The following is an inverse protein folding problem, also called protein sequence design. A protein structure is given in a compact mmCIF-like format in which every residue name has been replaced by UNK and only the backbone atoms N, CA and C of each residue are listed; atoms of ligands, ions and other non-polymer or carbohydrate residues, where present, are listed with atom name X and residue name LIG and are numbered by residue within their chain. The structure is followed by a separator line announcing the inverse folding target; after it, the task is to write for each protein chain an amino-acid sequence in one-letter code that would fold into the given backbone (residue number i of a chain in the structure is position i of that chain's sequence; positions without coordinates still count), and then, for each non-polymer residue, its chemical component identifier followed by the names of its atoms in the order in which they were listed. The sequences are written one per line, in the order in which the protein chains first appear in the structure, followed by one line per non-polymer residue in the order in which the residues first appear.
data_IF_032396638693
#
_entry.id   IF_032396638693
#
_cell.length_a   1.000
_cell.length_b   1.000
_cell.length_c   1.000
_cell.angle_alpha   90.00
_cell.angle_beta   90.00
_cell.angle_gamma   90.00
#
_symmetry.space_group_name_H-M   'P 1'
#
loop_
_entity.id
_entity.type
_entity.pdbx_description
1 polymer ?
#
# COMPACT_ATOMS: atom_id res chain seq x y z
N UNK A 1 -1.23 -17.59 35.23
CA UNK A 1 -2.18 -17.56 34.70
C UNK A 1 -3.78 -18.29 35.80
N UNK A 2 -3.82 -16.92 36.05
CA UNK A 2 -5.22 -17.30 37.45
C UNK A 2 -6.32 -18.27 36.58
N UNK A 3 -6.54 -19.11 36.83
CA UNK A 3 -7.63 -20.05 36.15
C UNK A 3 -9.03 -19.83 36.77
N UNK A 4 -8.79 -19.15 37.53
CA UNK A 4 -9.94 -18.47 38.28
C UNK A 4 -10.51 -17.39 37.79
N UNK A 5 -10.46 -16.72 36.67
CA UNK A 5 -11.13 -15.87 36.12
C UNK A 5 -12.03 -16.33 34.86
N UNK A 6 -13.09 -16.65 35.58
CA UNK A 6 -14.27 -17.30 34.79
C UNK A 6 -14.91 -16.27 33.93
N UNK A 7 -14.84 -16.59 32.87
CA UNK A 7 -15.53 -15.58 32.01
C UNK A 7 -16.57 -15.75 32.32
N UNK A 8 -17.57 -14.64 32.98
CA UNK A 8 -18.82 -14.12 33.45
C UNK A 8 -19.00 -13.33 32.16
N UNK A 9 -20.64 -14.83 31.30
CA UNK A 9 -21.25 -14.85 30.36
C UNK A 9 -21.98 -13.26 30.05
N UNK A 10 -21.32 -12.51 30.59
CA UNK A 10 -22.06 -10.61 30.12
C UNK A 10 -21.51 -10.55 29.00
N UNK A 11 -22.67 -9.96 28.54
CA UNK A 11 -22.34 -9.94 27.31
C UNK A 11 -21.48 -9.34 26.29
N UNK A 12 -21.00 -8.75 25.11
CA UNK A 12 -19.89 -8.21 24.40
C UNK A 12 -20.80 -6.64 24.78
N UNK A 13 -20.06 -5.89 25.45
CA UNK A 13 -20.40 -4.40 26.11
C UNK A 13 -20.82 -3.65 24.24
N UNK A 14 -22.13 -3.86 23.91
CA UNK A 14 -22.08 -3.13 22.51
C UNK A 14 -21.83 -1.56 22.87
N UNK A 15 -21.18 -0.45 21.91
CA UNK A 15 -20.90 0.18 21.72
C UNK A 15 -21.85 1.44 21.50
N UNK A 16 -22.70 1.08 22.56
CA UNK A 16 -23.98 1.89 22.49
C UNK A 16 -24.43 3.41 22.57
N UNK A 17 -23.02 4.01 23.76
CA UNK A 17 -22.96 4.97 24.41
C UNK A 17 -22.11 6.18 23.26
N UNK A 18 -21.53 5.41 23.09
CA UNK A 18 -20.32 6.28 22.08
C UNK A 18 -21.21 6.81 20.47
N UNK A 19 -21.62 5.40 20.19
CA UNK A 19 -22.64 5.67 18.85
C UNK A 19 -24.11 6.43 18.76
N UNK A 20 -24.47 6.40 20.13
CA UNK A 20 -25.58 7.02 19.89
C UNK A 20 -25.25 8.83 20.28
N UNK A 21 -24.49 9.34 21.12
CA UNK A 21 -23.55 10.34 21.46
C UNK A 21 -22.85 11.10 19.92
N UNK A 22 -22.05 9.80 19.51
CA UNK A 22 -21.73 10.30 18.40
C UNK A 22 -22.94 10.52 17.04
N UNK A 23 -24.13 9.74 16.57
CA UNK A 23 -25.03 9.98 16.06
C UNK A 23 -25.73 11.31 16.26
N UNK A 24 -26.17 11.93 17.75
CA UNK A 24 -26.25 13.03 18.02
C UNK A 24 -25.40 14.37 17.81
N UNK A 25 -24.33 14.10 18.11
CA UNK A 25 -23.63 15.44 17.82
C UNK A 25 -23.71 15.69 16.51
N UNK A 26 -23.60 14.23 15.46
CA UNK A 26 -23.53 14.70 14.11
C UNK A 26 -24.69 15.02 13.40
N UNK A 27 -25.92 15.03 14.12
CA UNK A 27 -27.03 15.48 13.82
C UNK A 27 -27.10 17.08 14.03
N UNK A 28 -26.93 17.44 15.59
CA UNK A 28 -26.67 18.87 15.56
C UNK A 28 -26.13 19.69 15.17
N UNK A 29 -24.55 18.84 14.20
CA UNK A 29 -23.51 19.67 13.87
C UNK A 29 -23.69 19.82 12.05
N UNK A 30 -24.51 18.89 12.03
CA UNK A 30 -24.98 18.75 10.62
C UNK A 30 -26.36 19.84 10.33
N UNK A 31 -27.13 19.95 11.27
CA UNK A 31 -28.27 21.11 11.07
C UNK A 31 -27.50 22.41 11.33
N UNK A 32 -26.45 22.70 12.41
CA UNK A 32 -25.62 24.23 12.69
C UNK A 32 -25.12 24.59 11.15
N UNK A 33 -24.48 23.35 10.95
CA UNK A 33 -23.26 23.73 9.60
C UNK A 33 -24.19 24.12 8.47
N UNK A 34 -25.32 23.67 8.28
CA UNK A 34 -26.40 23.67 7.54
C UNK A 34 -26.94 24.94 7.35
N UNK A 35 -27.52 25.56 8.55
CA UNK A 35 -27.91 26.68 9.06
C UNK A 35 -26.56 27.43 9.10
N UNK A 36 -26.11 27.52 9.58
CA UNK A 36 -24.95 28.65 9.09
C UNK A 36 -24.45 29.03 7.45
N UNK A 37 -24.40 27.80 6.91
CA UNK A 37 -24.10 28.00 5.06
C UNK A 37 -25.33 28.54 5.06
N UNK A 38 -26.43 28.28 4.85
CA UNK A 38 -27.66 28.77 4.59
C UNK A 38 -27.89 30.57 5.05
N UNK A 39 -27.20 30.44 5.97
CA UNK A 39 -27.59 32.28 6.44
C UNK A 39 -26.49 32.80 5.99
N UNK A 40 -25.03 32.64 5.79
CA UNK A 40 -24.01 33.46 5.38
C UNK A 40 -23.32 33.40 3.90
N UNK A 41 -23.80 32.03 3.53
CA UNK A 41 -23.60 31.99 2.26
C UNK A 41 -24.76 31.42 1.38
N UNK A 42 -25.50 31.54 1.08
CA UNK A 42 -27.21 31.67 0.97
C UNK A 42 -26.68 30.82 -0.68
N UNK A 43 -26.39 31.88 -1.89
CA UNK A 43 -26.35 31.29 -3.13
C UNK A 43 -25.40 30.35 -3.07
N UNK A 44 -24.20 30.28 -2.85
CA UNK A 44 -23.70 28.62 -2.04
C UNK A 44 -24.46 27.53 -1.83
N UNK A 45 -24.94 28.01 -0.62
CA UNK A 45 -25.99 27.05 -0.52
C UNK A 45 -27.13 26.13 -1.43
N UNK A 46 -27.91 27.23 -2.35
CA UNK A 46 -28.49 27.21 -3.17
C UNK A 46 -28.35 26.54 -4.70
N UNK A 47 -26.61 26.53 -4.72
CA UNK A 47 -25.89 25.92 -5.79
C UNK A 47 -25.97 24.12 -5.29
N UNK A 48 -25.68 24.15 -4.09
CA UNK A 48 -25.31 22.51 -3.48
C UNK A 48 -26.66 22.16 -3.57
N UNK A 49 -28.09 22.81 -2.91
CA UNK A 49 -29.03 21.99 -3.33
C UNK A 49 -29.87 21.85 -4.72
N UNK A 50 -28.81 22.04 -6.17
CA UNK A 50 -29.26 21.93 -7.21
C UNK A 50 -29.54 20.55 -7.43
N UNK A 51 -28.02 20.27 -7.00
CA UNK A 51 -27.34 19.30 -6.99
C UNK A 51 -27.49 18.56 -5.81
N UNK A 52 -28.41 17.56 -5.16
CA UNK A 52 -28.52 17.36 -3.57
C UNK A 52 -27.93 15.76 -4.00
N UNK A 53 -28.00 14.76 -4.83
CA UNK A 53 -27.09 14.05 -4.93
C UNK A 53 -25.53 13.86 -5.00
N UNK A 54 -25.02 14.64 -5.88
CA UNK A 54 -23.92 14.60 -5.98
C UNK A 54 -23.45 16.25 -5.04
N UNK A 55 -23.56 17.32 -4.88
CA UNK A 55 -22.98 18.29 -3.90
C UNK A 55 -23.65 18.36 -2.53
N UNK A 56 -25.02 18.45 -2.49
CA UNK A 56 -25.11 18.56 -0.90
C UNK A 56 -24.83 17.23 -0.42
N UNK A 57 -25.40 16.21 -0.75
CA UNK A 57 -24.94 14.94 0.22
C UNK A 57 -23.28 14.76 0.14
N UNK A 58 -22.51 15.08 -0.55
CA UNK A 58 -20.96 14.99 -0.16
C UNK A 58 -20.67 16.03 0.43
N UNK A 59 -20.97 17.47 0.65
CA UNK A 59 -20.55 18.13 1.40
C UNK A 59 -21.02 17.92 3.27
N UNK A 60 -22.40 17.82 3.03
CA UNK A 60 -22.89 17.46 4.84
C UNK A 60 -22.91 16.03 4.94
N UNK A 61 -22.75 15.03 3.97
CA UNK A 61 -22.50 13.80 4.32
C UNK A 61 -20.74 13.60 4.35
N UNK A 62 -19.89 13.30 3.29
CA UNK A 62 -19.15 12.49 3.12
C UNK A 62 -17.80 13.53 3.38
N UNK A 63 -17.76 14.75 3.21
CA UNK A 63 -16.75 16.05 3.56
C UNK A 63 -17.12 16.29 5.03
N UNK A 64 -17.80 16.59 6.03
CA UNK A 64 -17.91 16.50 6.96
C UNK A 64 -17.75 14.89 7.68
N UNK A 65 -17.84 14.14 6.84
CA UNK A 65 -17.38 12.81 7.19
C UNK A 65 -15.57 12.63 7.36
N UNK A 66 -15.40 13.09 6.38
CA UNK A 66 -13.90 13.16 6.09
C UNK A 66 -13.14 13.85 7.52
N UNK A 67 -13.98 15.14 8.24
CA UNK A 67 -13.06 15.75 8.98
C UNK A 67 -13.36 14.75 10.11
N UNK A 68 -14.88 14.27 10.90
CA UNK A 68 -14.79 13.28 11.43
C UNK A 68 -14.14 11.88 11.78
N UNK A 69 -13.67 11.42 10.64
CA UNK A 69 -12.76 10.52 10.09
C UNK A 69 -11.30 10.33 11.25
N UNK A 70 -10.76 11.84 11.01
CA UNK A 70 -9.86 12.13 12.42
C UNK A 70 -9.85 11.55 13.47
N UNK A 71 -10.72 11.99 13.98
CA UNK A 71 -11.61 11.42 15.53
C UNK A 71 -11.62 10.11 15.29
N UNK A 72 -11.93 9.12 14.37
CA UNK A 72 -12.36 8.01 13.80
C UNK A 72 -10.56 7.28 14.32
N UNK A 73 -9.70 7.88 13.15
CA UNK A 73 -8.51 7.48 13.22
C UNK A 73 -7.72 7.48 15.08
N UNK A 74 -7.85 8.37 15.40
CA UNK A 74 -7.26 9.05 16.80
C UNK A 74 -7.84 7.72 17.86
N UNK A 75 -9.41 7.04 18.13
CA UNK A 75 -10.24 6.28 18.70
C UNK A 75 -9.63 4.98 18.37
N UNK A 76 -9.36 4.57 16.87
CA UNK A 76 -9.07 3.06 16.51
C UNK A 76 -7.95 2.95 16.95
N UNK A 77 -6.89 4.03 17.04
CA UNK A 77 -5.35 3.83 17.11
C UNK A 77 -5.09 3.89 18.79
N UNK A 78 -5.77 4.48 19.67
CA UNK A 78 -5.96 4.14 20.78
C UNK A 78 -6.57 2.56 21.28
N UNK A 79 -7.78 2.03 20.02
CA UNK A 79 -8.09 0.89 20.28
C UNK A 79 -7.27 0.26 19.77
N UNK A 80 -5.77 0.05 19.14
CA UNK A 80 -5.43 -0.87 17.88
C UNK A 80 -4.19 -0.78 19.18
N UNK A 81 -3.41 0.22 19.96
CA UNK A 81 -2.70 0.34 21.15
C UNK A 81 -2.92 -0.55 22.37
N UNK A 82 -4.34 -0.04 22.77
CA UNK A 82 -4.89 -0.83 24.16
C UNK A 82 -5.38 -2.18 24.19
N UNK A 83 -5.82 -2.69 23.28
CA UNK A 83 -6.47 -4.20 23.08
C UNK A 83 -5.26 -4.50 23.50
N UNK A 84 -5.73 -5.86 23.96
CA UNK A 84 -4.59 -7.05 24.82
C UNK A 84 -4.44 -8.15 23.65
N UNK A 85 -3.09 -7.90 23.78
CA UNK A 85 -2.54 -9.41 23.01
C UNK A 85 -3.61 -10.89 22.37
N UNK A 86 -3.90 -11.12 24.02
CA UNK A 86 -4.94 -12.06 23.87
C UNK A 86 -6.14 -12.42 23.02
N UNK A 87 -6.68 -10.83 22.71
CA UNK A 87 -7.73 -11.03 21.63
C UNK A 87 -7.68 -11.21 20.40
N UNK A 88 -5.81 -11.49 20.10
CA UNK A 88 -5.84 -12.04 18.91
C UNK A 88 -5.84 -13.49 18.34
N UNK A 89 -6.69 -14.12 19.82
CA UNK A 89 -6.91 -16.00 19.89
C UNK A 89 -8.39 -15.38 19.23
N UNK A 90 -8.60 -16.48 18.26
CA UNK A 90 -9.90 -16.69 18.04
C UNK A 90 -11.13 -17.28 19.07
N UNK A 91 -11.91 -16.87 19.31
CA UNK A 91 -12.58 -17.25 19.51
C UNK A 91 -12.64 -17.39 21.27
N UNK A 92 -11.59 -16.49 21.58
CA UNK A 92 -11.79 -15.84 23.22
C UNK A 92 -12.73 -14.69 23.19
N UNK A 93 -13.66 -15.04 24.04
CA UNK A 93 -14.90 -13.81 24.33
C UNK A 93 -14.00 -12.81 25.21
N UNK A 94 -13.89 -11.49 24.97
CA UNK A 94 -13.70 -10.57 25.87
C UNK A 94 -14.31 -9.43 25.37
N UNK A 95 -15.17 -8.49 26.67
CA UNK A 95 -16.13 -7.22 26.46
C UNK A 95 -14.86 -6.32 25.29
N UNK A 96 -15.56 -5.24 24.50
CA UNK A 96 -14.60 -4.35 24.07
C UNK A 96 -14.57 -3.37 25.30
N UNK A 97 -13.37 -2.83 25.57
CA UNK A 97 -12.80 -1.91 26.31
C UNK A 97 -13.25 -0.48 25.47
N UNK A 98 -13.19 0.40 26.44
CA UNK A 98 -13.80 2.36 25.99
C UNK A 98 -12.95 2.93 24.92
N UNK A 99 -11.92 2.19 24.54
CA UNK A 99 -10.97 2.74 23.21
C UNK A 99 -11.69 1.88 22.44
N UNK A 100 -12.11 0.55 22.45
CA UNK A 100 -12.41 0.10 21.35
C UNK A 100 -14.37 0.09 20.81
N UNK A 101 -15.15 0.04 21.93
CA UNK A 101 -15.99 0.99 22.33
C UNK A 101 -16.05 2.16 21.48
N UNK A 102 -15.40 3.40 21.36
CA UNK A 102 -15.46 4.88 20.89
C UNK A 102 -14.55 4.16 19.54
N UNK A 103 -13.67 3.61 18.99
CA UNK A 103 -13.30 3.50 17.39
C UNK A 103 -14.70 2.67 17.01
N UNK A 104 -15.60 1.85 17.54
CA UNK A 104 -16.65 1.16 17.18
C UNK A 104 -17.70 2.38 16.58
N UNK A 105 -18.02 2.67 17.45
CA UNK A 105 -19.04 3.89 17.68
C UNK A 105 -18.91 5.15 16.66
N UNK A 106 -17.71 5.67 16.50
CA UNK A 106 -17.14 6.73 15.26
C UNK A 106 -17.29 5.96 14.36
N UNK A 107 -16.78 4.29 13.75
CA UNK A 107 -17.06 4.07 12.47
C UNK A 107 -18.62 3.75 12.18
N UNK A 108 -18.89 3.72 13.04
CA UNK A 108 -20.29 2.82 12.52
C UNK A 108 -21.17 4.20 12.38
N UNK A 109 -21.23 5.37 13.15
CA UNK A 109 -21.90 6.76 12.78
C UNK A 109 -21.50 7.22 11.28
N UNK A 110 -19.98 7.26 11.10
CA UNK A 110 -19.47 7.65 9.66
C UNK A 110 -19.95 7.05 8.70
N UNK A 111 -20.23 5.51 8.71
CA UNK A 111 -20.46 4.12 7.63
C UNK A 111 -22.09 5.09 7.62
N UNK A 112 -23.20 4.96 8.44
CA UNK A 112 -24.67 6.01 8.43
C UNK A 112 -24.39 6.89 8.03
N UNK A 113 -23.51 7.74 7.72
CA UNK A 113 -23.68 9.31 7.22
C UNK A 113 -23.13 9.35 6.04
N UNK A 114 -22.29 8.31 5.26
CA UNK A 114 -21.59 8.06 3.98
C UNK A 114 -22.78 7.58 3.63
N UNK A 115 -23.65 6.60 3.44
CA UNK A 115 -25.17 6.37 3.15
C UNK A 115 -25.64 6.94 1.70
N UNK A 116 -26.04 8.24 2.02
CA UNK A 116 -26.39 8.92 0.62
C UNK A 116 -25.73 9.31 -0.45
N UNK A 117 -24.13 8.68 0.01
CA UNK A 117 -23.24 9.02 -1.12
C UNK A 117 -22.50 8.03 -1.89
N UNK A 118 -23.59 6.60 -0.86
CA UNK A 118 -23.01 5.29 -1.65
C UNK A 118 -23.51 4.89 -2.91
N UNK A 119 -24.14 5.73 -3.58
CA UNK A 119 -24.76 5.78 -5.14
C UNK A 119 -24.43 6.62 -6.08
N UNK A 120 -22.46 7.56 -5.80
CA UNK A 120 -22.35 8.52 -6.31
C UNK A 120 -20.77 8.03 -6.12
N UNK A 121 -20.49 7.04 -5.64
CA UNK A 121 -19.13 6.42 -4.80
C UNK A 121 -19.22 5.10 -4.94
N UNK A 122 -19.26 3.83 -6.06
CA UNK A 122 -19.34 2.68 -6.10
C UNK A 122 -18.06 1.82 -4.77
N UNK A 123 -17.09 2.81 -4.94
CA UNK A 123 -15.52 2.24 -4.29
C UNK A 123 -16.24 2.36 -2.53
N UNK A 124 -17.44 3.08 -2.21
CA UNK A 124 -17.75 3.39 -0.71
C UNK A 124 -18.33 2.29 -0.36
N UNK A 125 -18.97 1.59 -1.52
CA UNK A 125 -20.24 0.30 -1.45
C UNK A 125 -19.54 -0.63 -0.63
N UNK A 126 -17.98 -0.98 -1.35
CA UNK A 126 -17.25 -1.99 -0.95
C UNK A 126 -16.33 -1.43 0.01
N UNK A 127 -16.00 -0.71 0.26
CA UNK A 127 -15.51 -0.24 1.32
C UNK A 127 -16.23 -1.08 2.81
N UNK A 128 -17.37 0.09 2.81
CA UNK A 128 -17.99 -0.23 4.10
C UNK A 128 -18.89 -1.92 4.45
N UNK A 129 -18.96 -2.50 2.95
CA UNK A 129 -19.33 -3.86 3.24
C UNK A 129 -18.45 -4.62 3.71
N UNK A 130 -17.33 -4.73 3.53
CA UNK A 130 -16.27 -5.36 3.79
C UNK A 130 -15.99 -4.95 4.98
N UNK A 131 -16.14 -3.53 5.81
CA UNK A 131 -15.80 -2.77 6.87
C UNK A 131 -16.93 -3.59 8.03
N UNK A 132 -18.15 -3.75 7.81
CA UNK A 132 -19.04 -4.35 8.33
C UNK A 132 -19.30 -5.66 8.56
N UNK A 133 -18.91 -6.50 7.53
CA UNK A 133 -19.12 -7.89 7.42
C UNK A 133 -17.51 -7.93 8.70
N UNK A 134 -16.14 -7.45 8.69
CA UNK A 134 -15.43 -7.31 9.51
C UNK A 134 -15.92 -7.57 10.93
N UNK A 135 -17.03 -6.39 11.56
CA UNK A 135 -17.48 -6.19 12.32
C UNK A 135 -18.35 -7.23 13.12
N UNK A 136 -19.51 -7.49 12.02
CA UNK A 136 -20.46 -8.87 12.23
C UNK A 136 -19.33 -9.96 12.80
N UNK A 137 -18.32 -10.20 11.69
CA UNK A 137 -17.03 -11.87 12.06
C UNK A 137 -16.81 -11.16 13.62
N UNK A 138 -16.31 -10.29 13.68
CA UNK A 138 -16.06 -9.59 15.92
C UNK A 138 -16.95 -10.48 16.55
N UNK A 139 -18.14 -9.66 16.06
CA UNK A 139 -19.36 -10.06 16.82
C UNK A 139 -19.23 -11.15 17.21
N UNK A 140 -20.00 -12.43 16.10
CA UNK A 140 -20.39 -13.37 15.74
C UNK A 140 -19.48 -14.44 15.70
N UNK A 141 -18.43 -14.63 15.79
CA UNK A 141 -17.01 -15.34 16.03
C UNK A 141 -16.05 -14.93 16.30
N UNK A 142 -15.76 -13.76 17.15
CA UNK A 142 -14.55 -13.35 17.88
C UNK A 142 -13.86 -13.39 17.28
N UNK A 143 -13.81 -12.77 15.99
CA UNK A 143 -12.18 -12.90 14.83
C UNK A 143 -11.38 -11.64 15.66
N UNK A 144 -10.21 -11.98 15.68
CA UNK A 144 -9.12 -11.17 16.20
C UNK A 144 -9.33 -9.60 15.54
N UNK A 145 -9.29 -8.99 16.39
CA UNK A 145 -10.00 -7.54 16.21
C UNK A 145 -8.63 -6.37 15.89
N UNK A 146 -7.62 -6.79 16.55
CA UNK A 146 -6.21 -6.05 16.36
C UNK A 146 -5.96 -5.04 14.68
N UNK A 147 -6.08 -6.44 14.04
CA UNK A 147 -5.94 -6.49 12.58
C UNK A 147 -6.67 -5.13 12.22
N UNK A 148 -8.21 -5.22 12.45
CA UNK A 148 -9.77 -4.13 11.71
C UNK A 148 -9.14 -2.87 12.24
N UNK A 149 -8.41 -2.69 13.35
CA UNK A 149 -8.31 -1.36 14.03
C UNK A 149 -7.32 -0.69 13.63
N UNK A 150 -6.17 -1.65 12.97
CA UNK A 150 -4.97 -1.28 12.00
C UNK A 150 -5.41 -0.40 10.46
N UNK A 151 -6.35 -1.26 9.91
CA UNK A 151 -7.00 -1.21 9.18
C UNK A 151 -7.76 0.17 9.23
N UNK A 152 -8.63 0.57 10.42
CA UNK A 152 -9.10 1.38 10.25
C UNK A 152 -8.33 3.59 10.86
N UNK A 153 -7.76 3.14 11.52
CA UNK A 153 -6.81 3.86 11.78
C UNK A 153 -5.77 4.03 10.37
N UNK A 154 -5.76 3.74 9.40
CA UNK A 154 -5.27 4.57 8.19
C UNK A 154 -5.76 4.75 7.39
N UNK A 155 -7.68 5.03 7.47
CA UNK A 155 -8.33 5.72 6.45
C UNK A 155 -8.27 7.23 7.09
N UNK A 156 -7.17 7.67 7.63
CA UNK A 156 -6.97 9.32 7.44
C UNK A 156 -6.23 9.72 6.03
N UNK A 157 -6.14 8.97 5.32
CA UNK A 157 -5.49 8.78 4.01
C UNK A 157 -6.71 9.47 2.79
N UNK A 158 -7.52 9.55 3.22
CA UNK A 158 -9.00 9.71 2.20
C UNK A 158 -9.48 11.93 2.52
N UNK A 159 -8.54 12.06 2.69
CA UNK A 159 -8.82 13.15 3.08
C UNK A 159 -8.04 13.46 1.93
N UNK A 160 -7.12 13.72 1.33
CA UNK A 160 -6.90 13.75 -0.10
C UNK A 160 -7.96 13.41 -1.69
N UNK A 161 -8.19 12.27 -1.22
CA UNK A 161 -9.38 11.70 -1.93
C UNK A 161 -10.11 12.56 -2.15
N UNK A 162 -10.82 13.01 -1.00
CA UNK A 162 -12.48 14.27 -0.94
C UNK A 162 -11.82 15.15 -1.03
N UNK A 163 -10.72 15.79 -0.44
CA UNK A 163 -10.33 17.24 -1.22
C UNK A 163 -10.18 17.49 -2.61
N UNK A 164 -9.50 16.05 -3.62
CA UNK A 164 -9.44 16.32 -4.72
C UNK A 164 -11.08 16.30 -5.64
N UNK A 165 -12.21 15.35 -4.72
CA UNK A 165 -13.76 15.99 -5.49
C UNK A 165 -13.90 17.24 -5.06
N UNK A 166 -13.86 17.68 -3.94
CA UNK A 166 -14.13 19.23 -4.23
C UNK A 166 -13.62 19.67 -5.14
N UNK A 167 -12.56 19.87 -5.57
CA UNK A 167 -11.82 20.28 -6.60
C UNK A 167 -12.44 19.95 -7.95
N UNK A 168 -12.75 19.00 -8.26
CA UNK A 168 -13.41 18.31 -9.47
C UNK A 168 -15.04 18.79 -9.36
N UNK A 169 -15.54 18.90 -8.03
CA UNK A 169 -17.31 19.53 -7.85
C UNK A 169 -17.32 21.19 -8.58
N UNK A 170 -15.88 21.88 -7.96
CA UNK A 170 -16.30 23.16 -8.57
C UNK A 170 -15.43 23.74 -9.75
N UNK A 171 -15.24 22.18 -10.68
CA UNK A 171 -14.27 22.26 -12.03
C UNK A 171 -13.10 23.56 -11.59
N UNK A 172 -12.44 23.31 -10.59
CA UNK A 172 -11.07 23.73 -9.95
C UNK A 172 -9.80 22.65 -10.53
N UNK A 173 -9.97 21.61 -11.06
CA UNK A 173 -9.07 20.86 -11.41
C UNK A 173 -8.35 21.48 -12.30
N UNK A 174 -7.33 21.69 -12.25
CA UNK A 174 -6.14 21.55 -13.30
C UNK A 174 -5.49 20.23 -13.70
N UNK A 175 -4.63 20.54 -14.84
CA UNK A 175 -4.22 19.54 -15.00
C UNK A 175 -2.88 18.42 -13.93
N UNK A 176 -1.88 19.69 -13.66
CA UNK A 176 -1.15 19.80 -12.56
C UNK A 176 -1.56 19.26 -11.43
N UNK A 177 -2.72 19.90 -10.52
CA UNK A 177 -3.49 19.73 -9.68
C UNK A 177 -3.61 17.99 -9.66
N UNK A 178 -4.64 17.52 -10.55
CA UNK A 178 -5.26 16.52 -10.48
C UNK A 178 -4.19 15.41 -10.70
N UNK A 179 -2.86 15.71 -11.16
CA UNK A 179 -2.10 14.57 -11.49
C UNK A 179 -0.91 14.92 -9.85
N UNK A 180 -1.00 15.92 -9.44
CA UNK A 180 -0.46 15.99 -7.66
C UNK A 180 -1.19 15.08 -6.92
N UNK A 181 -2.34 15.46 -6.71
CA UNK A 181 -3.07 15.09 -5.49
C UNK A 181 -3.51 13.38 -6.12
N UNK A 182 -3.48 13.30 -7.35
CA UNK A 182 -3.74 11.76 -7.50
C UNK A 182 -2.68 10.90 -6.91
N UNK A 183 -1.14 11.38 -6.98
CA UNK A 183 0.22 10.62 -7.03
C UNK A 183 0.08 10.46 -5.57
N UNK A 184 0.09 12.11 -4.39
CA UNK A 184 -0.38 12.11 -3.36
C UNK A 184 -1.65 11.25 -2.80
N UNK A 185 -2.51 10.75 -3.44
CA UNK A 185 -3.81 9.95 -2.59
C UNK A 185 -3.01 8.67 -2.74
N UNK A 186 -2.42 8.44 -4.15
CA UNK A 186 -2.32 6.72 -4.13
C UNK A 186 -1.13 5.94 -3.34
N UNK A 187 -0.19 6.72 -3.48
CA UNK A 187 0.73 7.20 -2.27
C UNK A 187 0.50 6.86 -0.49
N UNK A 188 0.06 7.57 -0.33
CA UNK A 188 -1.22 7.40 0.89
C UNK A 188 -1.82 6.34 0.77
N UNK A 189 -2.34 5.85 -0.05
CA UNK A 189 -2.93 4.12 0.14
C UNK A 189 -2.17 3.21 0.09
N UNK A 190 -0.81 3.13 -0.76
CA UNK A 190 0.21 2.02 -0.60
C UNK A 190 0.80 2.20 0.66
N UNK A 191 1.10 3.04 1.38
CA UNK A 191 1.67 3.78 2.23
C UNK A 191 0.78 3.23 3.31
N UNK A 192 -0.32 3.34 3.83
CA UNK A 192 -1.00 3.36 5.18
C UNK A 192 -2.36 2.28 4.96
N UNK A 193 -3.05 2.38 4.10
CA UNK A 193 -3.81 1.04 3.73
C UNK A 193 -3.43 -0.55 2.88
N UNK A 194 -2.82 -0.22 2.40
CA UNK A 194 -2.34 -1.72 1.78
C UNK A 194 -1.05 -2.25 2.51
N UNK A 195 -0.34 -1.20 3.30
CA UNK A 195 0.90 -1.97 4.33
C UNK A 195 0.30 -1.99 5.40
N UNK A 196 -1.10 -1.10 5.76
CA UNK A 196 -1.59 -2.08 7.37
C UNK A 196 -2.78 -3.37 6.91
N UNK A 197 -2.72 -3.49 5.68
CA UNK A 197 -3.51 -5.10 5.41
C UNK A 197 -2.82 -6.02 5.32
N UNK A 198 -1.28 -5.69 4.71
CA UNK A 198 -0.70 -7.00 4.48
C UNK A 198 -0.18 -7.45 6.23
N UNK A 199 0.61 -5.86 7.01
CA UNK A 199 0.56 -6.31 8.33
C UNK A 199 -0.76 -7.54 9.12
N UNK A 200 -2.11 -6.44 9.19
CA UNK A 200 -3.37 -7.40 9.21
C UNK A 200 -3.06 -8.60 8.71
N UNK A 201 -2.54 -9.12 7.54
CA UNK A 201 -2.58 -10.67 7.35
C UNK A 201 -1.83 -11.23 8.12
N UNK A 202 -0.22 -10.67 7.86
CA UNK A 202 0.55 -11.45 8.89
C UNK A 202 0.08 -11.84 10.56
N UNK A 203 -0.31 -10.66 11.07
CA UNK A 203 -1.33 -10.90 11.97
C UNK A 203 -2.11 -12.07 12.04
N UNK A 204 -3.25 -11.73 11.23
CA UNK A 204 -3.91 -13.49 11.15
C UNK A 204 -3.35 -14.69 11.12
N UNK A 205 -2.32 -14.99 10.19
CA UNK A 205 -1.16 -15.84 10.03
C UNK A 205 -0.56 -16.29 11.25
N UNK A 206 -0.13 -15.06 12.21
CA UNK A 206 0.43 -15.77 13.31
C UNK A 206 -0.62 -16.04 14.86
N UNK A 207 -1.59 -15.22 14.62
CA UNK A 207 -2.47 -15.46 15.69
C UNK A 207 -3.14 -16.81 15.83
N UNK A 208 -3.15 -17.86 15.34
CA UNK A 208 -3.45 -19.02 15.50
C UNK A 208 -4.75 -19.19 14.67
N UNK A 209 -5.24 -18.47 14.05
CA UNK A 209 -6.69 -18.68 13.48
C UNK A 209 -6.39 -19.81 12.88
N UNK A 210 -8.13 -21.03 12.98
CA UNK A 210 -7.63 -21.51 11.70
C UNK A 210 -9.05 -22.45 11.56
N UNK A 211 -8.87 -23.11 10.43
CA UNK A 211 -10.18 -23.68 9.90
C UNK A 211 -10.32 -22.76 8.84
N UNK A 212 -12.38 -22.55 8.55
CA UNK A 212 -12.88 -21.73 7.78
C UNK A 212 -12.51 -20.65 8.22
N UNK A 213 -12.56 -20.08 9.19
CA UNK A 213 -12.64 -18.71 9.77
C UNK A 213 -10.94 -18.16 9.36
N UNK A 214 -9.88 -18.88 8.99
CA UNK A 214 -8.78 -18.86 8.77
C UNK A 214 -9.06 -18.35 6.93
N UNK A 215 -9.45 -19.34 6.49
CA UNK A 215 -9.21 -18.79 5.21
C UNK A 215 -10.26 -17.93 4.32
N UNK A 216 -11.64 -17.50 5.17
CA UNK A 216 -12.57 -16.18 4.91
C UNK A 216 -11.67 -14.84 5.25
N UNK A 217 -11.02 -14.78 6.28
CA UNK A 217 -9.99 -13.61 6.46
C UNK A 217 -8.73 -13.52 5.81
N UNK A 218 -8.52 -14.71 5.33
CA UNK A 218 -7.50 -14.39 4.53
C UNK A 218 -7.77 -13.94 2.89
N UNK A 219 -9.05 -14.93 2.43
CA UNK A 219 -10.05 -14.42 1.28
C UNK A 219 -9.86 -12.69 0.94
N UNK A 220 -10.94 -12.29 2.20
CA UNK A 220 -10.85 -11.14 2.38
C UNK A 220 -9.90 -9.98 2.52
N UNK A 221 -8.94 -10.26 3.16
CA UNK A 221 -8.10 -9.04 3.15
C UNK A 221 -6.93 -9.69 1.34
N UNK A 222 -7.01 -10.51 1.10
CA UNK A 222 -6.29 -10.59 -0.27
C UNK A 222 -7.57 -9.59 -1.08
N UNK A 223 -8.57 -9.98 -1.16
CA UNK A 223 -9.39 -9.27 -2.14
C UNK A 223 -9.01 -7.51 -1.57
N UNK A 224 -9.41 -7.66 -0.39
CA UNK A 224 -9.17 -6.09 -0.12
C UNK A 224 -7.83 -5.53 -0.58
N UNK A 225 -7.05 -6.07 -0.58
CA UNK A 225 -5.18 -6.11 -1.02
C UNK A 225 -5.45 -5.74 -2.60
N UNK A 226 -5.47 -7.16 -3.31
CA UNK A 226 -6.21 -6.59 -4.52
C UNK A 226 -6.80 -5.68 -5.69
N UNK A 227 -7.93 -5.06 -4.54
CA UNK A 227 -9.18 -4.24 -4.99
C UNK A 227 -8.44 -2.54 -4.84
N UNK A 228 -7.97 -2.68 -3.81
CA UNK A 228 -6.83 -1.03 -3.83
C UNK A 228 -5.50 -1.15 -4.69
N UNK A 229 -4.90 -2.47 -5.00
CA UNK A 229 -3.67 -2.07 -5.98
C UNK A 229 -4.36 -2.08 -7.00
N UNK A 230 -5.47 -2.67 -7.84
CA UNK A 230 -6.01 -2.26 -9.49
C UNK A 230 -6.70 -0.75 -8.61
N UNK A 231 -7.25 -0.58 -7.96
CA UNK A 231 -7.87 1.11 -7.81
C UNK A 231 -6.61 1.95 -7.89
N UNK A 232 -5.92 1.55 -6.79
CA UNK A 232 -4.76 2.71 -7.37
C UNK A 232 -3.48 2.86 -8.52
N UNK A 233 -3.38 1.50 -9.14
CA UNK A 233 -3.08 1.62 -10.72
C UNK A 233 -3.78 1.86 -11.90
N UNK A 234 -5.08 1.40 -11.68
CA UNK A 234 -6.32 2.39 -12.64
C UNK A 234 -5.92 4.40 -12.10
N UNK A 235 -5.74 4.49 -11.15
CA UNK A 235 -5.83 6.00 -11.27
C UNK A 235 -4.22 6.60 -11.73
N UNK A 236 -3.56 5.27 -11.12
CA UNK A 236 -1.99 6.34 -11.26
C UNK A 236 -2.05 6.05 -13.33
N UNK A 237 -2.56 4.93 -14.33
CA UNK A 237 -2.49 5.04 -15.39
C UNK A 237 -3.40 6.31 -16.47
N UNK A 238 -4.94 6.32 -15.49
CA UNK A 238 -5.49 7.88 -16.13
C UNK A 238 -4.62 9.11 -15.93
N UNK A 239 -3.73 9.30 -15.10
CA UNK A 239 -3.52 10.11 -15.00
C UNK A 239 -1.80 10.31 -15.48
N UNK A 240 -1.58 9.29 -15.81
CA UNK A 240 -0.09 9.08 -16.50
C UNK A 240 1.16 9.08 -16.21
N UNK A 241 0.59 8.67 -14.54
CA UNK A 241 1.96 8.99 -13.71
C UNK A 241 2.53 7.80 -13.55
N UNK A 242 2.41 6.25 -14.48
CA UNK A 242 2.79 5.51 -14.32
C UNK A 242 2.67 5.11 -16.03
N UNK A 243 3.42 5.22 -16.96
CA UNK A 243 3.22 4.66 -18.11
C UNK A 243 4.22 3.10 -18.01
N UNK A 244 3.98 2.08 -18.53
CA UNK A 244 5.12 1.24 -19.03
C UNK A 244 4.81 1.01 -20.52
N UNK A 245 6.51 1.31 -20.70
CA UNK A 245 6.74 1.75 -22.13
C UNK A 245 6.69 0.48 -22.98
N UNK A 246 5.91 0.47 -24.02
CA UNK A 246 5.10 -0.80 -25.27
C UNK A 246 6.07 -1.17 -25.77
N UNK A 247 7.37 -0.07 -26.31
CA UNK A 247 8.00 -0.77 -27.20
C UNK A 247 9.10 -1.17 -26.51
N UNK A 248 9.83 -0.83 -25.06
CA UNK A 248 10.65 -1.23 -24.65
C UNK A 248 10.90 -2.23 -23.78
N UNK A 249 9.42 -2.64 -23.06
CA UNK A 249 9.04 -3.15 -21.97
C UNK A 249 9.88 -3.46 -20.92
N UNK A 250 10.73 -2.25 -20.74
CA UNK A 250 11.93 -2.55 -19.81
C UNK A 250 11.69 -1.52 -18.81
N UNK A 251 11.08 -0.27 -18.94
CA UNK A 251 10.79 0.99 -18.29
C UNK A 251 9.98 1.42 -17.72
N UNK A 252 9.51 1.52 -16.41
CA UNK A 252 8.10 2.40 -15.75
C UNK A 252 8.63 3.63 -16.03
N UNK A 253 7.45 4.38 -16.56
CA UNK A 253 7.76 5.86 -17.26
C UNK A 253 7.51 6.73 -15.86
N UNK A 254 7.97 7.30 -14.77
CA UNK A 254 6.88 8.11 -13.89
C UNK A 254 7.06 9.22 -14.21
N UNK A 255 5.66 10.13 -14.23
CA UNK A 255 5.49 11.33 -14.66
C UNK A 255 5.65 12.39 -15.84
N UNK A 256 5.80 10.92 -16.71
CA UNK A 256 6.59 11.51 -18.24
C UNK A 256 8.47 12.05 -17.61
N UNK A 257 8.57 11.88 -17.04
CA UNK A 257 10.08 12.48 -16.60
C UNK A 257 10.92 11.65 -16.52
N UNK A 258 10.73 10.68 -15.73
CA UNK A 258 11.75 9.73 -14.82
C UNK A 258 11.58 8.25 -15.80
N UNK A 259 12.75 7.91 -16.28
CA UNK A 259 12.19 6.38 -16.43
C UNK A 259 13.37 5.24 -15.95
N UNK A 260 12.23 4.66 -14.99
CA UNK A 260 12.82 3.48 -13.94
C UNK A 260 12.69 2.32 -14.85
N UNK A 261 13.99 1.81 -14.34
CA UNK A 261 14.33 0.28 -14.85
C UNK A 261 13.34 -0.79 -13.96
N UNK A 262 12.27 -1.51 -14.80
CA UNK A 262 11.48 -2.75 -13.90
C UNK A 262 12.21 -3.53 -13.39
N UNK A 263 13.48 -3.94 -14.14
CA UNK A 263 13.91 -4.93 -13.70
C UNK A 263 14.57 -4.49 -12.20
N UNK A 264 15.28 -3.40 -12.05
CA UNK A 264 16.05 -3.16 -10.75
C UNK A 264 14.84 -2.39 -9.39
N UNK A 265 13.56 -2.54 -10.08
CA UNK A 265 12.33 -2.71 -9.08
C UNK A 265 12.04 -3.92 -8.78
N UNK A 266 11.79 -4.58 -9.65
CA UNK A 266 11.84 -6.61 -9.34
C UNK A 266 13.12 -6.59 -8.34
N UNK A 267 14.36 -6.70 -9.00
CA UNK A 267 15.22 -6.63 -8.03
C UNK A 267 15.30 -6.35 -6.55
N UNK A 268 15.23 -4.92 -6.33
CA UNK A 268 14.84 -3.86 -4.82
C UNK A 268 13.78 -4.83 -4.59
N UNK A 269 12.51 -5.48 -5.31
CA UNK A 269 11.37 -6.09 -4.42
C UNK A 269 12.08 -7.48 -3.96
N UNK A 270 12.77 -8.12 -4.68
CA UNK A 270 13.58 -9.26 -4.89
C UNK A 270 14.59 -9.39 -3.42
N UNK A 271 14.85 -8.16 -2.65
CA UNK A 271 15.97 -7.95 -2.09
C UNK A 271 14.94 -7.58 -0.94
N UNK A 272 14.42 -7.68 -0.86
CA UNK A 272 13.27 -6.98 0.50
C UNK A 272 12.34 -8.14 1.02
N UNK A 273 11.78 -8.85 0.31
CA UNK A 273 11.20 -10.55 0.40
C UNK A 273 12.76 -11.23 1.03
N UNK A 274 13.66 -11.11 -0.18
CA UNK A 274 15.31 -12.38 0.76
C UNK A 274 14.99 -12.10 1.78
N UNK A 275 15.08 -10.17 2.39
CA UNK A 275 15.17 -10.07 3.93
C UNK A 275 14.56 -10.30 4.87
N UNK A 276 12.93 -10.30 4.44
CA UNK A 276 11.84 -10.31 5.50
C UNK A 276 12.13 -12.15 5.68
N UNK A 277 12.16 -12.94 4.56
CA UNK A 277 12.38 -14.01 4.54
C UNK A 277 13.43 -14.56 5.91
N UNK A 278 14.67 -13.86 5.14
CA UNK A 278 16.10 -14.41 6.42
C UNK A 278 15.59 -14.15 7.42
N UNK A 279 14.82 -13.14 8.18
CA UNK A 279 14.03 -12.33 9.33
C UNK A 279 13.24 -13.72 9.82
N UNK A 280 13.07 -14.11 9.29
CA UNK A 280 11.49 -15.09 9.42
C UNK A 280 12.56 -16.42 9.88
N UNK A 281 13.31 -17.12 8.72
CA UNK A 281 13.84 -18.22 8.98
C UNK A 281 14.56 -18.19 10.35
N UNK A 282 15.84 -17.10 10.29
CA UNK A 282 16.08 -16.76 11.51
C UNK A 282 15.17 -17.02 13.02
N UNK A 283 14.41 -16.51 12.69
CA UNK A 283 13.08 -16.25 14.12
C UNK A 283 13.03 -17.63 14.35
N UNK A 284 12.57 -18.29 13.33
CA UNK A 284 12.06 -19.73 13.70
C UNK A 284 13.11 -20.85 14.34
N UNK A 285 14.34 -20.63 13.86
CA UNK A 285 15.51 -21.40 14.39
C UNK A 285 15.87 -21.39 15.73
N UNK A 286 14.83 -21.00 16.63
CA UNK A 286 15.19 -20.40 18.12
C UNK A 286 15.73 -19.60 18.49
N UNK A 287 16.96 -19.36 17.52
CA UNK A 287 17.89 -18.12 18.35
C UNK A 287 16.53 -16.99 18.57
N UNK A 288 16.12 -17.14 19.64
CA UNK A 288 15.04 -16.20 19.73
C UNK A 288 15.49 -14.23 19.81
N UNK A 289 15.11 -13.76 18.32
CA UNK A 289 15.10 -12.30 18.40
C UNK A 289 14.08 -11.84 20.04
N UNK A 290 14.96 -12.38 20.91
CA UNK A 290 13.85 -11.36 21.62
C UNK A 290 13.82 -10.38 22.19
N UNK A 291 14.61 -9.46 21.98
CA UNK A 291 14.77 -8.18 22.18
C UNK A 291 14.65 -7.21 21.13
N UNK A 292 13.88 -5.78 21.07
CA UNK A 292 13.90 -4.90 20.48
C UNK A 292 14.61 -4.02 19.42
N UNK A 293 15.84 -4.51 20.58
CA UNK A 293 17.04 -3.86 19.70
C UNK A 293 17.75 -4.92 18.75
N UNK A 294 17.56 -6.14 18.74
CA UNK A 294 18.31 -6.88 17.86
C UNK A 294 17.53 -7.20 16.65
N UNK A 295 16.53 -6.88 17.02
CA UNK A 295 15.04 -7.02 14.92
C UNK A 295 15.99 -5.53 14.43
N UNK A 296 15.91 -4.36 15.56
CA UNK A 296 16.48 -3.04 14.96
C UNK A 296 18.21 -2.96 14.32
N UNK A 297 18.83 -3.88 15.04
CA UNK A 297 20.10 -4.11 14.72
C UNK A 297 20.07 -4.59 13.12
N UNK A 298 19.30 -6.14 12.89
CA UNK A 298 19.05 -6.60 11.94
C UNK A 298 18.21 -6.26 10.94
N UNK A 299 17.52 -5.22 11.14
CA UNK A 299 16.89 -4.71 10.14
C UNK A 299 18.01 -3.33 9.54
N UNK A 300 18.62 -2.99 10.49
CA UNK A 300 19.83 -1.68 9.84
C UNK A 300 20.70 -2.47 9.33
N UNK A 301 21.15 -3.68 9.50
CA UNK A 301 22.39 -4.12 8.84
C UNK A 301 21.96 -5.29 7.59
N UNK A 302 21.11 -5.27 7.40
CA UNK A 302 20.30 -5.42 5.90
C UNK A 302 20.27 -4.31 5.30
N UNK A 303 19.80 -3.45 6.02
CA UNK A 303 19.33 -2.38 4.69
C UNK A 303 21.07 -1.90 4.26
N UNK A 304 21.90 -1.90 5.29
CA UNK A 304 23.49 -1.17 5.17
C UNK A 304 23.92 -2.71 3.79
N UNK A 305 23.67 -3.73 4.14
CA UNK A 305 24.22 -4.65 3.76
C UNK A 305 23.59 -4.66 2.09
N UNK A 306 22.62 -4.35 1.74
CA UNK A 306 21.49 -4.00 0.70
C UNK A 306 22.36 -2.82 -0.34
N UNK A 307 22.85 -1.83 0.74
CA UNK A 307 23.54 -0.59 0.05
C UNK A 307 24.72 -0.94 -0.59
N UNK A 308 25.31 -1.29 0.40
CA UNK A 308 26.94 -1.79 -0.02
C UNK A 308 26.81 -3.01 -0.95
N UNK A 309 26.41 -3.51 -1.24
CA UNK A 309 26.00 -4.87 -2.11
C UNK A 309 25.86 -4.28 -3.50
N UNK A 310 24.87 -2.83 -3.35
CA UNK A 310 24.98 -2.14 -4.62
C UNK A 310 26.21 -1.65 -5.25
N UNK A 311 26.80 -1.20 -3.98
CA UNK A 311 28.00 -0.47 -4.34
C UNK A 311 28.82 -1.65 -4.91
N UNK A 312 29.35 -2.66 -4.23
CA UNK A 312 30.01 -3.52 -4.38
C UNK A 312 30.00 -4.10 -5.70
N UNK A 313 28.50 -4.49 -5.96
CA UNK A 313 28.03 -4.61 -7.67
C UNK A 313 28.79 -4.00 -9.03
N UNK A 314 28.86 -2.10 -8.42
CA UNK A 314 29.15 -1.61 -9.47
C UNK A 314 30.42 -1.61 -9.16
N UNK A 315 31.57 -1.42 -8.52
CA UNK A 315 32.86 -1.70 -7.91
C UNK A 315 33.35 -2.73 -8.48
N UNK A 316 32.79 -3.70 -8.67
CA UNK A 316 34.14 -5.34 -8.50
C UNK A 316 33.89 -5.48 -10.39
N UNK A 317 32.90 -5.11 -11.13
CA UNK A 317 33.89 -5.42 -12.68
C UNK A 317 34.83 -4.28 -13.08
N UNK A 318 35.25 -2.97 -12.26
CA UNK A 318 36.17 -1.91 -12.33
C UNK A 318 37.13 -2.33 -12.02
N UNK A 319 37.10 -3.31 -10.27
CA UNK A 319 38.43 -3.67 -9.83
C UNK A 319 38.76 -4.44 -10.84
N UNK A 320 38.60 -5.39 -11.49
CA UNK A 320 38.97 -6.57 -12.01
C UNK A 320 39.34 -6.11 -14.14
N UNK A 321 40.50 -4.77 -14.05
CA UNK A 321 41.03 -4.17 -15.15
C UNK A 321 41.43 -5.47 -16.52
N UNK A 322 41.70 -6.44 -16.07
CA UNK A 322 41.37 -7.34 -17.27
C UNK A 322 40.36 -7.57 -18.28
N UNK A 323 39.07 -7.35 -17.82
CA UNK A 323 37.92 -7.68 -18.46
C UNK A 323 37.14 -6.15 -19.06
N UNK A 324 37.65 -5.55 -19.40
CA UNK A 324 37.48 -4.12 -19.85
C UNK A 324 36.14 -3.83 -20.41
N UNK A 325 36.11 -4.99 -21.40
CA UNK A 325 35.26 -4.99 -22.99
C UNK A 325 34.02 -5.70 -23.17
N UNK A 326 33.89 -6.55 -22.06
CA UNK A 326 33.04 -7.45 -22.33
C UNK A 326 31.83 -7.57 -20.73
N UNK A 327 32.04 -7.12 -20.09
CA UNK A 327 31.51 -7.31 -18.75
C UNK A 327 30.08 -6.42 -18.64
N UNK A 328 29.24 -7.24 -17.61
CA UNK A 328 28.11 -6.05 -17.61
C UNK A 328 28.41 -5.06 -16.75
N UNK A 329 27.84 -4.39 -16.78
CA UNK A 329 27.61 -3.13 -15.75
C UNK A 329 27.80 -3.48 -14.44
N UNK A 330 26.87 -4.21 -13.69
CA UNK A 330 27.09 -4.74 -12.15
C UNK A 330 27.63 -6.29 -12.45
N UNK A 331 28.08 -6.79 -11.61
CA UNK A 331 28.93 -7.81 -10.90
C UNK A 331 27.48 -8.26 -9.82
N UNK A 332 27.28 -9.18 -9.73
CA UNK A 332 26.44 -10.36 -9.33
C UNK A 332 27.22 -10.42 -7.91
N UNK A 333 28.31 -11.18 -7.94
CA UNK A 333 29.06 -11.60 -7.04
C UNK A 333 29.86 -10.90 -6.00
N UNK A 334 30.06 -9.48 -7.11
CA UNK A 334 30.49 -8.45 -5.83
C UNK A 334 29.54 -7.82 -4.96
N UNK A 335 28.31 -7.83 -5.62
CA UNK A 335 27.51 -7.31 -4.82
C UNK A 335 27.16 -8.54 -3.28
N UNK A 336 26.79 -9.90 -3.97
CA UNK A 336 26.83 -10.61 -2.88
C UNK A 336 28.03 -10.52 -1.81
N UNK A 337 29.45 -10.69 -2.13
CA UNK A 337 30.18 -10.57 -1.10
C UNK A 337 30.70 -9.03 -0.52
N UNK A 338 30.38 -7.91 -1.10
CA UNK A 338 29.80 -6.77 -0.08
C UNK A 338 28.87 -6.77 0.96
N UNK A 339 27.54 -7.21 0.24
CA UNK A 339 26.61 -7.93 1.18
C UNK A 339 26.62 -9.21 2.67
N UNK A 340 27.94 -9.55 1.90
CA UNK A 340 28.52 -10.58 2.81
C UNK A 340 28.57 -10.43 3.89
N UNK A 341 29.74 -9.73 3.91
CA UNK A 341 30.99 -8.91 4.29
C UNK A 341 30.01 -7.98 5.12
N UNK A 342 29.41 -7.34 4.87
CA UNK A 342 28.87 -6.23 5.60
C UNK A 342 28.16 -6.96 6.92
N UNK A 343 27.31 -8.18 6.61
CA UNK A 343 26.59 -8.81 7.47
C UNK A 343 27.33 -9.15 8.83
N UNK A 344 28.75 -10.07 8.17
CA UNK A 344 29.94 -10.28 8.94
C UNK A 344 30.54 -9.70 10.09
N UNK A 345 30.84 -8.39 9.07
CA UNK A 345 31.97 -7.35 10.01
C UNK A 345 31.34 -6.00 10.59
N UNK A 346 29.55 -6.18 10.55
CA UNK A 346 29.32 -4.77 10.72
C UNK A 346 29.09 -4.52 12.32
N UNK A 347 29.71 -4.03 12.93
CA UNK A 347 29.34 -3.29 14.27
C UNK A 347 28.34 -2.89 14.79
N UNK A 348 27.26 -2.54 13.99
CA UNK A 348 26.10 -2.00 14.51
C UNK A 348 24.95 -3.65 14.65
N UNK A 349 25.67 -4.77 14.15
CA UNK A 349 24.73 -6.14 14.44
C UNK A 349 24.84 -6.59 16.11
N UNK A 350 23.53 -6.55 16.62
CA UNK A 350 23.67 -6.83 18.56
C UNK A 350 24.34 -8.18 18.87
N UNK A 351 25.22 -8.22 19.42
CA UNK A 351 26.17 -9.31 20.08
C UNK A 351 25.54 -10.78 19.72
N UNK A 352 24.35 -10.22 20.39
CA UNK A 352 23.31 -11.93 21.08
C UNK A 352 23.18 -12.20 19.48
N UNK A 353 23.26 -11.81 18.16
CA UNK A 353 22.70 -11.63 16.84
C UNK A 353 24.14 -13.18 16.33
N UNK A 354 23.76 -14.44 16.29
CA UNK A 354 24.62 -15.39 15.63
C UNK A 354 24.84 -14.40 14.25
N UNK A 355 26.01 -14.24 14.00
CA UNK A 355 26.12 -13.85 12.48
C UNK A 355 26.21 -14.81 11.12
N UNK A 356 26.85 -16.00 11.70
CA UNK A 356 26.84 -17.01 10.42
C UNK A 356 26.04 -17.89 10.20
N UNK A 357 25.01 -17.95 11.52
CA UNK A 357 23.23 -18.62 11.36
C UNK A 357 22.97 -17.66 10.47
N UNK A 358 22.85 -16.05 10.44
CA UNK A 358 22.19 -15.04 10.15
C UNK A 358 22.28 -15.03 8.48
N UNK A 359 23.85 -15.08 8.23
CA UNK A 359 24.37 -15.37 6.95
C UNK A 359 24.05 -16.60 6.29
N UNK A 360 24.01 -17.31 7.32
CA UNK A 360 23.05 -19.32 6.52
C UNK A 360 21.37 -18.64 5.93
N UNK A 361 21.20 -17.53 6.77
CA UNK A 361 19.21 -17.87 6.59
C UNK A 361 19.22 -16.55 5.52
N UNK A 362 20.33 -16.13 5.30
CA UNK A 362 20.14 -14.86 4.01
C UNK A 362 20.63 -15.78 2.54
N UNK A 363 21.51 -16.94 3.01
CA UNK A 363 22.07 -17.51 2.01
C UNK A 363 20.30 -18.70 1.18
N UNK A 364 19.75 -19.15 2.00
CA UNK A 364 18.54 -19.65 2.25
C UNK A 364 17.09 -19.09 1.34
N UNK A 365 16.94 -18.09 1.69
CA UNK A 365 16.46 -17.01 1.15
C UNK A 365 16.85 -16.13 -0.55
N UNK A 366 18.20 -16.22 -0.89
CA UNK A 366 18.59 -15.90 -2.08
C UNK A 366 17.68 -16.33 -3.46
N UNK A 367 17.39 -17.75 -3.20
CA UNK A 367 16.75 -18.25 -4.08
C UNK A 367 14.93 -17.43 -4.54
N UNK A 368 14.77 -16.75 -3.27
CA UNK A 368 13.42 -16.06 -3.62
C UNK A 368 13.61 -14.84 -4.54
N UNK A 369 14.88 -13.98 -4.05
CA UNK A 369 14.94 -12.66 -4.94
C UNK A 369 15.67 -13.14 -6.06
N UNK A 370 16.48 -14.40 -6.51
CA UNK A 370 16.62 -14.70 -7.99
C UNK A 370 15.52 -14.80 -8.61
N UNK A 371 14.60 -15.48 -8.10
CA UNK A 371 13.56 -16.58 -8.65
C UNK A 371 12.28 -14.64 -9.10
N UNK A 372 12.05 -13.84 -8.42
CA UNK A 372 11.65 -12.49 -7.99
C UNK A 372 12.53 -11.49 -9.49
N UNK A 373 14.04 -11.63 -10.04
CA UNK A 373 14.45 -11.04 -10.52
C UNK A 373 14.44 -11.28 -11.88
N UNK A 374 14.32 -12.78 -11.91
CA UNK A 374 14.31 -13.05 -13.06
C UNK A 374 12.64 -13.30 -13.71
N UNK A 375 11.88 -13.09 -13.24
CA UNK A 375 10.05 -13.12 -13.61
C UNK A 375 9.80 -11.89 -14.08
N UNK A 376 11.13 -10.40 -13.05
CA UNK A 376 11.39 -9.26 -13.19
C UNK A 376 11.82 -9.02 -14.69
N UNK A 377 13.02 -9.81 -14.99
CA UNK A 377 13.47 -9.80 -16.59
C UNK A 377 12.71 -10.62 -17.42
N UNK A 378 12.03 -11.48 -17.24
CA UNK A 378 10.82 -12.09 -18.43
C UNK A 378 9.73 -11.21 -18.93
N UNK A 379 9.26 -10.22 -17.40
CA UNK A 379 8.22 -8.95 -17.77
C UNK A 379 8.98 -8.02 -18.58
N UNK A 380 10.29 -8.13 -18.57
CA UNK A 380 10.90 -6.68 -19.10
C UNK A 380 11.55 -6.72 -20.64
N UNK A 381 11.71 -8.38 -20.82
CA UNK A 381 11.77 -8.22 -22.02
C UNK A 381 10.57 -8.58 -23.76
N UNK A 382 10.49 -7.50 -23.93
CA UNK A 382 9.32 -7.99 -24.81
C UNK A 382 9.28 -8.97 -25.68
N UNK A 383 8.25 -9.36 -26.12
CA UNK A 383 7.61 -10.78 -26.92
C UNK A 383 8.33 -10.86 -28.00
N UNK A 384 8.94 -11.68 -28.76
CA UNK A 384 10.24 -11.84 -29.97
C UNK A 384 9.85 -11.20 -31.10
N UNK A 385 8.43 -11.17 -31.24
CA UNK A 385 7.62 -11.50 -32.28
C UNK A 385 7.99 -8.75 -32.39
N UNK A 386 7.45 -8.72 -31.52
CA UNK A 386 7.25 -7.35 -31.08
C UNK A 386 9.20 -7.09 -32.30
N UNK A 387 10.17 -7.19 -31.34
CA UNK A 387 11.71 -7.21 -31.71
C UNK A 387 11.87 -7.69 -32.98
N UNK A 388 11.36 -8.50 -33.45
CA UNK A 388 11.48 -9.00 -35.31
C UNK A 388 11.04 -7.76 -36.25
N UNK A 389 9.39 -7.48 -35.93
CA UNK A 389 8.81 -6.18 -36.64
C UNK A 389 9.50 -5.17 -36.61
N UNK A 390 10.54 -4.36 -35.03
CA UNK A 390 11.16 -3.72 -35.46
C UNK A 390 12.03 -3.89 -35.75
N UNK A 391 13.05 -4.67 -36.05
CA UNK A 391 14.07 -4.95 -36.92
C UNK A 391 13.80 -5.38 -38.29
N UNK A 392 12.72 -5.58 -38.67
CA UNK A 392 12.63 -5.34 -40.06
C UNK A 392 12.16 -4.38 -40.44
N UNK A 393 11.25 -3.47 -39.69
CA UNK A 393 10.91 -2.10 -40.28
C UNK A 393 12.10 -0.56 -40.24
N UNK A 394 13.41 -1.18 -39.65
CA UNK A 394 14.72 -0.32 -39.78
C UNK A 394 15.45 -0.72 -40.83
N UNK A 395 15.21 -2.16 -41.12
CA UNK A 395 16.22 -2.19 -42.22
C UNK A 395 15.77 -2.36 -43.61
N UNK A 396 14.13 -2.11 -43.65
CA UNK A 396 13.44 -1.79 -44.82
C UNK A 396 14.06 -0.25 -45.06
N UNK A 397 13.82 0.73 -44.12
CA UNK A 397 14.04 1.85 -44.03
C UNK A 397 15.48 2.07 -44.47
N UNK A 398 16.24 0.90 -44.85
CA UNK A 398 17.47 1.64 -45.27
C UNK A 398 18.07 0.73 -46.51
N UNK A 399 17.07 0.37 -47.38
CA UNK A 399 16.88 0.05 -48.65
C UNK A 399 16.46 0.50 -49.68
N UNK A 400 16.13 2.38 -49.48
CA UNK A 400 16.09 3.14 -50.24
C UNK A 400 16.80 3.82 -50.52
N UNK A 401 17.85 3.80 -51.76
CA UNK A 401 19.18 4.79 -51.97
C UNK A 401 18.20 6.34 -52.73
N UNK A 402 18.16 7.50 -52.63
CA UNK A 402 17.45 8.23 -53.48
C UNK A 402 18.19 8.38 -54.77
N UNK A 403 17.58 7.89 -55.50
CA UNK A 403 17.17 8.34 -57.08
C UNK A 403 17.17 9.49 -57.05
N UNK A 404 18.20 10.16 -57.48
CA UNK A 404 19.14 11.64 -58.00
C UNK A 404 18.08 11.74 -58.94
N UNK A 405 16.89 12.40 -58.91
CA UNK A 405 16.40 12.89 -59.66
C UNK A 405 16.55 14.58 -59.96
N UNK A 406 17.49 14.44 -61.04
CA UNK A 406 17.96 16.04 -61.76
C UNK A 406 16.95 16.54 -62.73
N UNK A 407 16.34 17.55 -61.95
CA UNK A 407 14.66 18.14 -62.45
C UNK A 407 15.72 18.90 -63.71
N UNK A 408 15.73 18.83 -64.74
CA UNK A 408 15.77 20.38 -65.42
C UNK A 408 14.49 21.35 -65.44
N UNK A 409 14.85 22.43 -65.18
CA UNK A 409 14.02 23.37 -65.52
C UNK A 409 13.87 23.65 -67.28
N UNK A 410 12.65 23.66 -67.71
CA UNK A 410 12.23 24.66 -68.77
C UNK A 410 11.94 25.94 -68.90
N UNK A 411 12.38 26.87 -69.31
CA UNK A 411 12.38 28.28 -69.55
C UNK A 411 11.19 28.90 -69.38
N UNK A 412 11.51 30.71 -68.72
CA UNK A 412 10.61 31.91 -68.37
C UNK A 412 9.73 31.99 -69.60
N UNK A 413 8.35 32.01 -69.61
CA UNK A 413 7.32 33.02 -70.29
C UNK A 413 6.33 33.74 -69.34
#
# INVERSE_FOLDING_TARGET
MDTNDTCDSAKPEVPFVPFLVGLTIWAVLKLTLEGFVRNFFPAFYDDLRLDIRRKYNFYFGTWMGTIFKVVSAITCGAALFTTRAETDIVGLIRPLNVAEQWCWGCRAVIYIQELPDVTSVPELVIHHVLSIAAMVGILAYNLPRRQIYLLWTTLVNEFVGNARRILTIHDCMSPGVSWWTALVNSSLIWIFRISGAFVALIWVLQGGTRGITLFVNIAAMLFYIIYMIKMTSREFSRNKIFNIDPVGGSYLVVAERWKINLIGIFMGLGLACAEISTMLIYDLDGTRITSERGIHSITLVTLQAAATGLIGASLFPRLNKDSEKNLPKLSLHGGFLFAAATILFSPTLADTVDRTAFAACLMLSFPLMDSITRWGRSLATPPTTVAEVLTSEKNGLNLIDPVENTIQTPPDI
#
